data_IF_038165373062
#
_entry.id   IF_038165373062
#
_cell.length_a   1.000
_cell.length_b   1.000
_cell.length_c   1.000
_cell.angle_alpha   90.00
_cell.angle_beta   90.00
_cell.angle_gamma   90.00
#
_symmetry.space_group_name_H-M   'P 1'
#
loop_
_entity.id
_entity.type
_entity.pdbx_description
1 polymer ?
#
# COMPACT_ATOMS: atom_id res chain seq x y z
N UNK A 1 -42.99 30.84 48.71
CA UNK A 1 -44.63 30.25 48.66
C UNK A 1 -44.94 29.47 47.42
N UNK A 2 -45.19 28.39 46.43
CA UNK A 2 -45.04 26.84 47.20
C UNK A 2 -44.16 25.98 46.16
N UNK A 3 -43.28 25.48 46.57
CA UNK A 3 -42.92 24.06 46.69
C UNK A 3 -43.63 23.15 46.07
N UNK A 4 -43.05 22.00 45.22
CA UNK A 4 -43.45 20.49 44.72
C UNK A 4 -42.13 19.81 44.40
N UNK A 5 -42.00 18.91 45.65
CA UNK A 5 -40.66 17.73 45.10
C UNK A 5 -41.72 17.05 44.37
N UNK A 6 -41.24 15.68 43.64
CA UNK A 6 -40.80 14.79 44.09
C UNK A 6 -40.03 13.37 43.05
N UNK A 7 -39.40 12.61 42.53
CA UNK A 7 -39.08 11.27 42.56
C UNK A 7 -38.06 11.21 41.17
N UNK A 8 -36.74 10.56 41.79
CA UNK A 8 -36.21 10.02 42.58
C UNK A 8 -36.43 8.03 41.42
N UNK A 9 -35.93 7.82 40.93
CA UNK A 9 -35.38 6.05 40.55
C UNK A 9 -34.00 6.07 40.30
N UNK A 10 -33.30 5.65 41.02
CA UNK A 10 -31.95 4.48 41.28
C UNK A 10 -32.25 3.00 40.42
N UNK A 11 -31.66 2.59 39.77
CA UNK A 11 -31.92 1.25 39.11
C UNK A 11 -30.69 0.45 39.56
N UNK A 12 -31.22 -0.07 40.67
CA UNK A 12 -29.61 -0.84 41.45
C UNK A 12 -29.87 -2.42 40.68
N UNK A 13 -29.09 -3.11 40.16
CA UNK A 13 -29.27 -4.60 39.38
C UNK A 13 -27.93 -5.30 39.65
N UNK A 14 -28.02 -6.05 40.86
CA UNK A 14 -27.37 -6.75 41.75
C UNK A 14 -27.96 -8.40 41.09
N UNK A 15 -27.30 -9.76 40.51
CA UNK A 15 -27.41 -11.30 40.72
C UNK A 15 -25.63 -11.54 40.54
N UNK A 16 -25.19 -12.67 40.92
CA UNK A 16 -24.08 -13.12 41.36
C UNK A 16 -23.95 -14.42 40.32
N UNK A 17 -22.82 -14.26 39.97
CA UNK A 17 -21.73 -16.40 39.86
C UNK A 17 -22.12 -16.75 38.33
N UNK A 18 -20.95 -16.77 37.78
CA UNK A 18 -20.16 -18.16 37.29
C UNK A 18 -19.48 -18.28 36.73
N UNK A 19 -17.53 -18.59 37.60
CA UNK A 19 -16.88 -18.85 36.81
C UNK A 19 -16.91 -20.57 35.90
N UNK A 20 -16.70 -20.30 34.52
CA UNK A 20 -16.97 -21.64 33.81
C UNK A 20 -15.58 -21.39 32.74
N UNK A 21 -15.17 -22.21 32.60
CA UNK A 21 -14.28 -23.10 31.32
C UNK A 21 -14.47 -22.33 30.15
N UNK A 22 -12.90 -21.92 29.55
CA UNK A 22 -12.69 -22.18 28.17
C UNK A 22 -13.49 -23.48 27.29
N UNK A 23 -13.97 -23.31 26.35
CA UNK A 23 -14.94 -23.89 24.96
C UNK A 23 -14.53 -23.33 23.74
N UNK A 24 -13.51 -23.94 23.07
CA UNK A 24 -13.22 -23.72 21.65
C UNK A 24 -14.27 -23.92 20.21
N UNK A 25 -14.40 -23.12 19.06
CA UNK A 25 -14.36 -23.63 18.14
C UNK A 25 -14.25 -22.83 17.06
N UNK A 26 -14.10 -22.72 15.47
CA UNK A 26 -13.98 -22.20 14.52
C UNK A 26 -14.29 -20.94 14.37
N UNK A 27 -13.87 -20.46 13.00
CA UNK A 27 -13.19 -21.11 11.81
C UNK A 27 -12.46 -19.46 11.01
N UNK A 28 -11.25 -19.52 11.10
CA UNK A 28 -10.46 -18.54 9.97
C UNK A 28 -9.20 -19.39 9.53
N UNK A 29 -9.18 -19.90 8.23
CA UNK A 29 -8.12 -20.75 7.68
C UNK A 29 -6.63 -19.84 7.94
N UNK A 30 -6.42 -20.47 8.72
CA UNK A 30 -4.90 -20.30 9.31
C UNK A 30 -3.95 -20.84 7.91
N UNK A 31 -3.54 -19.98 6.93
CA UNK A 31 -2.74 -20.38 6.03
C UNK A 31 -1.19 -20.91 7.15
N UNK A 32 -1.24 -22.27 6.56
CA UNK A 32 -0.34 -23.15 7.34
C UNK A 32 0.72 -22.47 6.48
N UNK A 33 1.93 -21.86 7.49
CA UNK A 33 3.44 -21.40 7.36
C UNK A 33 4.23 -23.04 7.35
N UNK A 34 4.31 -23.60 6.14
CA UNK A 34 5.55 -24.68 6.39
C UNK A 34 6.48 -24.44 5.46
N UNK A 35 7.64 -24.37 6.50
CA UNK A 35 9.14 -24.13 5.43
C UNK A 35 9.65 -25.23 5.86
N UNK A 36 9.78 -26.09 4.54
CA UNK A 36 9.73 -27.42 3.94
C UNK A 36 11.38 -27.14 2.99
N UNK A 37 12.59 -27.23 4.01
CA UNK A 37 13.86 -27.15 3.19
C UNK A 37 13.61 -28.45 2.27
N UNK A 38 13.68 -28.44 0.92
CA UNK A 38 13.64 -30.06 0.14
C UNK A 38 15.08 -29.83 -0.46
N UNK A 39 15.92 -30.74 -0.30
CA UNK A 39 16.59 -30.88 -1.06
C UNK A 39 16.32 -31.91 -2.62
N UNK A 40 16.55 -30.97 -3.49
CA UNK A 40 16.36 -31.26 -4.84
C UNK A 40 17.80 -31.70 -5.54
N UNK A 41 18.56 -32.85 -5.64
CA UNK A 41 19.30 -33.55 -6.83
C UNK A 41 18.99 -33.45 -8.34
N UNK A 42 19.37 -32.46 -8.96
CA UNK A 42 18.66 -32.74 -10.50
C UNK A 42 19.88 -33.14 -11.12
N UNK A 43 20.11 -34.47 -12.22
CA UNK A 43 21.15 -34.46 -12.72
C UNK A 43 20.87 -34.04 -14.26
N UNK A 44 21.78 -33.55 -15.07
CA UNK A 44 21.45 -32.90 -16.53
C UNK A 44 22.09 -33.67 -16.57
N UNK A 45 21.70 -35.14 -17.60
CA UNK A 45 22.53 -36.27 -18.31
C UNK A 45 22.86 -35.32 -19.62
N UNK A 46 23.39 -35.04 -20.18
CA UNK A 46 24.03 -34.85 -21.34
C UNK A 46 25.03 -35.78 -21.84
N UNK A 47 24.47 -37.07 -22.51
CA UNK A 47 25.12 -38.60 -22.98
C UNK A 47 26.17 -37.63 -24.68
N UNK A 48 26.95 -36.90 -24.81
CA UNK A 48 28.33 -37.18 -25.54
C UNK A 48 29.77 -37.43 -24.52
N UNK A 49 30.19 -38.40 -25.02
CA UNK A 49 31.37 -39.20 -24.34
C UNK A 49 32.51 -38.31 -24.10
N UNK A 50 33.20 -38.83 -22.64
CA UNK A 50 34.78 -38.64 -22.38
C UNK A 50 34.53 -37.27 -22.23
N UNK A 51 33.78 -36.50 -21.17
CA UNK A 51 34.52 -35.17 -21.01
C UNK A 51 33.89 -35.42 -18.94
N UNK A 52 34.47 -35.24 -18.29
CA UNK A 52 33.82 -34.72 -16.72
C UNK A 52 33.04 -34.20 -16.83
N UNK A 53 31.57 -34.49 -16.19
CA UNK A 53 30.27 -33.81 -16.12
C UNK A 53 30.57 -33.00 -15.18
N UNK A 54 30.21 -31.73 -14.71
CA UNK A 54 30.34 -31.00 -13.39
C UNK A 54 28.96 -31.24 -12.81
N UNK A 55 29.25 -32.05 -11.63
CA UNK A 55 28.06 -32.23 -10.74
C UNK A 55 27.48 -30.94 -9.98
N UNK A 56 26.80 -30.27 -10.54
CA UNK A 56 26.00 -29.15 -9.11
C UNK A 56 25.36 -29.41 -8.31
N UNK A 57 25.93 -29.35 -7.04
CA UNK A 57 24.81 -29.82 -5.63
C UNK A 57 24.54 -28.48 -5.62
N UNK A 58 23.05 -27.78 -5.75
CA UNK A 58 21.91 -26.92 -5.48
C UNK A 58 22.15 -27.57 -3.89
N UNK A 59 22.83 -26.89 -2.83
CA UNK A 59 22.33 -27.06 -2.09
C UNK A 59 21.69 -25.74 -1.53
N UNK A 60 20.77 -25.60 -0.25
CA UNK A 60 19.86 -24.26 -0.38
C UNK A 60 19.27 -23.97 -1.47
N UNK A 61 18.30 -24.10 -1.84
CA UNK A 61 16.69 -23.51 -2.61
C UNK A 61 16.49 -23.21 -1.16
N UNK A 62 16.57 -21.75 -1.14
CA UNK A 62 15.36 -21.20 -0.44
C UNK A 62 14.38 -20.51 -1.24
N UNK A 63 13.43 -21.71 -1.14
CA UNK A 63 11.97 -21.31 -1.79
C UNK A 63 11.25 -20.03 -1.32
N UNK A 64 11.23 -18.91 -1.83
CA UNK A 64 10.83 -17.34 -1.81
C UNK A 64 9.33 -18.17 -2.04
N UNK A 65 8.57 -17.60 -0.61
CA UNK A 65 6.61 -17.73 -1.00
C UNK A 65 6.14 -17.25 -1.72
N UNK A 66 5.94 -17.63 -3.01
CA UNK A 66 5.23 -17.11 -4.30
C UNK A 66 3.52 -16.40 -3.86
N UNK A 67 3.33 -15.48 -3.74
CA UNK A 67 2.01 -14.93 -3.64
C UNK A 67 1.23 -14.93 -5.44
N UNK A 68 0.31 -15.85 -4.82
CA UNK A 68 -0.85 -15.45 -6.08
C UNK A 68 -1.51 -15.19 -5.54
N UNK A 69 -2.58 -14.53 -6.94
CA UNK A 69 -3.87 -13.42 -6.84
C UNK A 69 -4.95 -13.85 -7.98
N UNK A 70 -6.26 -13.74 -7.74
CA UNK A 70 -7.34 -14.00 -8.63
C UNK A 70 -6.52 -12.64 -9.61
N UNK A 71 -6.57 -13.16 -11.08
CA UNK A 71 -6.59 -12.39 -12.18
C UNK A 71 -7.58 -11.83 -13.09
N UNK A 72 -8.53 -12.72 -12.52
CA UNK A 72 -9.90 -12.04 -13.34
C UNK A 72 -11.33 -12.70 -12.35
N UNK A 73 -12.51 -12.03 -12.62
CA UNK A 73 -13.70 -12.44 -11.92
C UNK A 73 -13.66 -13.90 -11.89
N UNK A 74 -13.15 -14.88 -13.18
CA UNK A 74 -13.11 -16.37 -12.98
C UNK A 74 -12.09 -16.91 -12.33
N UNK A 75 -11.32 -16.28 -11.55
CA UNK A 75 -10.74 -16.49 -10.48
C UNK A 75 -9.36 -17.66 -11.06
N UNK A 76 -8.40 -17.49 -12.22
CA UNK A 76 -7.27 -17.31 -12.84
C UNK A 76 -6.69 -17.29 -12.45
N UNK A 77 -5.14 -17.66 -12.13
CA UNK A 77 -4.49 -17.48 -10.70
C UNK A 77 -3.54 -16.21 -11.39
N UNK A 78 -2.85 -15.64 -10.98
CA UNK A 78 -1.72 -14.75 -11.21
C UNK A 78 -0.92 -14.91 -10.25
N UNK A 79 0.70 -15.23 -10.40
CA UNK A 79 1.97 -15.02 -9.46
C UNK A 79 1.96 -13.57 -9.42
N UNK A 80 2.54 -12.98 -8.52
CA UNK A 80 2.50 -11.07 -8.06
C UNK A 80 3.60 -10.84 -6.93
N UNK A 81 4.14 -12.34 -7.27
CA UNK A 81 5.62 -12.18 -5.71
C UNK A 81 6.73 -11.06 -6.02
N UNK A 82 7.00 -10.93 -7.53
CA UNK A 82 8.09 -9.93 -7.99
C UNK A 82 7.30 -8.03 -7.69
N UNK A 83 6.60 -8.40 -8.34
CA UNK A 83 5.17 -6.72 -8.12
C UNK A 83 5.44 -6.52 -7.30
N UNK A 84 4.83 -7.51 -6.17
CA UNK A 84 4.95 -7.15 -4.36
C UNK A 84 5.96 -6.49 -4.43
N UNK A 85 7.10 -7.36 -3.85
CA UNK A 85 8.26 -6.76 -3.70
C UNK A 85 8.65 -5.36 -4.46
N UNK A 86 8.72 -5.59 -5.72
CA UNK A 86 9.10 -4.09 -6.17
C UNK A 86 8.39 -2.74 -5.79
N UNK A 87 6.66 -2.81 -5.65
CA UNK A 87 6.09 -2.16 -5.08
C UNK A 87 6.28 -1.69 -3.48
N UNK A 88 6.14 -2.68 -2.73
CA UNK A 88 6.97 -2.56 -1.51
C UNK A 88 7.91 -1.75 -1.30
N UNK A 89 9.19 -1.80 -2.06
CA UNK A 89 10.77 -1.72 -2.06
C UNK A 89 10.64 0.23 -2.79
N UNK A 90 9.77 0.50 -3.76
CA UNK A 90 9.70 1.64 -4.29
C UNK A 90 8.80 2.54 -4.00
N UNK A 91 7.82 2.30 -3.35
CA UNK A 91 6.84 2.97 -2.65
C UNK A 91 7.10 3.79 -1.70
N UNK A 92 8.56 4.04 -1.09
CA UNK A 92 8.74 4.89 -0.07
C UNK A 92 9.48 6.15 -1.08
N UNK A 93 9.99 5.80 -1.83
CA UNK A 93 10.86 7.09 -2.38
C UNK A 93 9.60 7.38 -4.16
N UNK A 94 8.63 6.98 -4.55
CA UNK A 94 7.87 7.36 -5.45
C UNK A 94 6.15 6.99 -5.51
N UNK A 95 5.77 6.71 -4.17
CA UNK A 95 4.32 6.72 -3.87
C UNK A 95 3.94 8.14 -3.85
N UNK A 96 4.67 9.27 -3.32
CA UNK A 96 3.89 10.38 -3.55
C UNK A 96 4.56 11.55 -4.03
N UNK A 97 4.03 12.66 -4.51
CA UNK A 97 4.91 13.89 -5.09
C UNK A 97 5.00 14.67 -3.95
N UNK A 98 6.74 15.03 -4.72
CA UNK A 98 7.25 15.21 -5.16
C UNK A 98 8.17 13.37 -4.65
N UNK A 99 8.65 12.88 -5.65
CA UNK A 99 9.50 11.75 -5.23
C UNK A 99 10.58 12.04 -5.01
N UNK A 100 11.09 11.11 -4.00
CA UNK A 100 12.39 11.41 -3.40
C UNK A 100 13.29 10.20 -3.09
N UNK A 101 14.70 10.45 -3.81
CA UNK A 101 15.50 9.55 -4.05
C UNK A 101 16.94 9.83 -3.46
N UNK A 102 17.58 9.13 -2.49
CA UNK A 102 19.16 9.49 -2.51
C UNK A 102 20.27 9.57 -3.25
N UNK A 103 19.83 9.48 -4.50
CA UNK A 103 20.97 9.38 -5.79
C UNK A 103 19.98 9.46 -6.72
N UNK A 104 20.75 9.77 -8.14
CA UNK A 104 19.86 9.51 -9.66
C UNK A 104 20.04 8.32 -9.82
N UNK A 105 21.10 7.92 -9.33
CA UNK A 105 21.30 5.72 -10.17
C UNK A 105 20.15 4.92 -9.49
N UNK A 106 19.81 5.07 -8.27
CA UNK A 106 18.11 4.50 -7.38
C UNK A 106 17.38 4.57 -8.34
N UNK A 107 17.03 6.25 -8.64
CA UNK A 107 16.00 6.57 -9.18
C UNK A 107 15.73 6.46 -10.92
N UNK A 108 16.94 6.29 -11.69
CA UNK A 108 17.15 5.68 -12.53
C UNK A 108 16.36 4.02 -12.72
N UNK A 109 17.23 3.17 -11.81
CA UNK A 109 16.86 1.76 -11.81
C UNK A 109 15.36 1.63 -11.29
N UNK A 110 14.87 2.73 -10.46
CA UNK A 110 13.52 2.29 -10.38
C UNK A 110 12.91 2.70 -11.47
N UNK A 111 12.97 3.96 -12.24
CA UNK A 111 12.31 4.42 -13.54
C UNK A 111 12.00 3.24 -14.27
N UNK A 112 13.42 2.81 -14.72
CA UNK A 112 13.58 1.29 -15.28
C UNK A 112 12.62 -0.12 -15.25
N UNK A 113 12.88 -0.25 -13.79
CA UNK A 113 12.38 -1.72 -13.23
C UNK A 113 10.56 -1.28 -13.44
N UNK A 114 9.88 0.37 -12.98
CA UNK A 114 9.06 0.51 -13.11
C UNK A 114 8.40 0.20 -14.46
N UNK A 115 8.54 0.59 -15.50
CA UNK A 115 8.89 0.43 -16.36
C UNK A 115 8.26 -1.12 -17.09
N UNK A 116 9.31 -1.52 -16.40
CA UNK A 116 8.80 -3.39 -16.61
C UNK A 116 7.84 -4.07 -16.26
N UNK A 117 7.74 -3.55 -14.92
CA UNK A 117 6.27 -4.04 -13.87
C UNK A 117 5.25 -3.63 -14.51
N UNK A 118 4.79 -2.13 -15.39
CA UNK A 118 4.06 -1.63 -16.16
C UNK A 118 3.55 -2.33 -17.11
N UNK A 119 4.36 -2.22 -18.02
CA UNK A 119 3.78 -3.08 -19.24
C UNK A 119 3.54 -4.14 -18.90
N UNK A 120 4.03 -5.07 -17.64
CA UNK A 120 3.50 -6.61 -17.87
C UNK A 120 2.37 -6.38 -16.86
N UNK A 121 1.76 -5.77 -15.74
CA UNK A 121 0.48 -5.75 -14.98
C UNK A 121 -0.53 -5.25 -16.03
N UNK A 122 -0.45 -4.19 -16.74
CA UNK A 122 -1.35 -3.96 -17.78
C UNK A 122 -1.93 -4.79 -18.55
N UNK A 123 -1.24 -5.73 -19.00
CA UNK A 123 -2.24 -7.02 -19.69
C UNK A 123 -2.91 -7.08 -18.97
N UNK A 124 -2.86 -7.39 -17.55
CA UNK A 124 -3.91 -8.08 -16.86
C UNK A 124 -4.82 -7.54 -15.94
N UNK A 125 -4.64 -5.71 -15.97
CA UNK A 125 -5.58 -4.68 -15.58
C UNK A 125 -6.29 -4.41 -16.96
N UNK A 126 -6.21 -4.49 -18.12
CA UNK A 126 -6.67 -3.33 -18.94
C UNK A 126 -8.31 -4.60 -19.75
N UNK A 127 -8.13 -6.14 -18.83
CA UNK A 127 -9.07 -6.34 -19.48
C UNK A 127 -10.36 -6.17 -18.97
N UNK A 128 -11.64 -6.31 -19.46
CA UNK A 128 -12.97 -6.11 -18.82
C UNK A 128 -12.94 -6.32 -17.35
N UNK A 129 -12.70 -7.45 -17.04
CA UNK A 129 -13.01 -8.85 -15.96
C UNK A 129 -12.10 -8.42 -14.78
N UNK A 130 -10.95 -7.68 -15.11
CA UNK A 130 -9.95 -7.76 -14.22
C UNK A 130 -10.24 -7.61 -13.06
N UNK A 131 -9.43 -8.28 -12.04
CA UNK A 131 -9.85 -8.43 -10.38
C UNK A 131 -9.17 -7.22 -9.66
N UNK A 132 -10.27 -6.95 -8.31
CA UNK A 132 -9.67 -5.33 -7.16
C UNK A 132 -8.16 -6.07 -7.79
N UNK A 133 -7.82 -6.99 -7.08
CA UNK A 133 -6.29 -6.77 -6.51
C UNK A 133 -5.25 -6.69 -7.78
N UNK A 134 -5.81 -6.74 -9.08
CA UNK A 134 -4.86 -6.80 -10.27
C UNK A 134 -4.52 -5.28 -10.68
N UNK A 135 -6.36 -4.45 -10.14
CA UNK A 135 -6.17 -3.44 -10.98
C UNK A 135 -5.61 -2.13 -9.58
N UNK A 136 -5.95 -2.50 -8.19
CA UNK A 136 -4.98 -1.26 -6.81
C UNK A 136 -3.27 -1.77 -7.88
N UNK A 137 -2.60 -2.86 -7.28
CA UNK A 137 -1.29 -2.92 -8.07
C UNK A 137 -1.08 -2.03 -9.21
N UNK A 138 -2.07 -2.08 -10.63
CA UNK A 138 -1.81 -1.91 -11.19
C UNK A 138 -1.69 0.11 -11.20
N UNK A 139 -2.80 0.47 -10.32
CA UNK A 139 -2.57 1.57 -9.68
C UNK A 139 -1.80 2.20 -9.33
N UNK A 140 -1.34 1.54 -8.70
CA UNK A 140 0.05 1.94 -7.82
C UNK A 140 0.90 2.12 -8.75
N UNK A 141 1.58 1.17 -9.23
CA UNK A 141 2.42 1.01 -10.42
C UNK A 141 2.43 2.51 -11.53
N UNK A 142 1.29 2.48 -11.86
CA UNK A 142 1.25 3.79 -12.89
C UNK A 142 1.00 5.62 -11.68
N UNK A 143 0.62 5.25 -10.87
CA UNK A 143 0.46 6.36 -9.88
C UNK A 143 2.01 6.69 -9.53
N UNK A 144 3.23 6.16 -9.50
CA UNK A 144 4.58 5.82 -8.74
C UNK A 144 5.03 6.25 -10.82
N UNK A 145 4.79 5.67 -11.76
CA UNK A 145 5.48 6.27 -13.17
C UNK A 145 4.73 7.79 -13.19
N UNK A 146 3.97 7.92 -13.18
CA UNK A 146 3.17 9.74 -12.79
C UNK A 146 3.95 10.24 -11.90
N UNK A 147 4.35 10.28 -11.02
CA UNK A 147 5.23 10.74 -9.81
C UNK A 147 6.51 10.66 -10.34
N UNK A 148 7.04 9.86 -11.09
CA UNK A 148 8.35 10.17 -11.73
C UNK A 148 8.68 10.39 -13.02
N UNK A 149 7.64 11.38 -13.46
CA UNK A 149 7.52 11.69 -14.93
C UNK A 149 8.00 11.10 -16.15
N UNK A 150 7.10 9.90 -15.82
CA UNK A 150 7.47 9.03 -17.17
C UNK A 150 6.38 8.95 -18.39
N UNK A 151 5.58 9.32 -18.10
CA UNK A 151 4.10 10.02 -19.01
C UNK A 151 2.98 10.42 -18.59
N UNK A 152 2.48 11.64 -19.31
CA UNK A 152 0.96 11.83 -18.96
C UNK A 152 0.22 10.59 -18.88
N UNK A 153 -0.10 9.05 -19.89
CA UNK A 153 -0.52 8.43 -19.84
C UNK A 153 -0.66 7.68 -18.70
N UNK A 154 0.20 7.28 -17.81
CA UNK A 154 0.09 7.01 -16.43
C UNK A 154 -0.31 6.84 -15.44
N UNK A 155 -1.18 8.64 -15.51
CA UNK A 155 -1.94 9.18 -15.22
C UNK A 155 -3.13 9.05 -15.26
N UNK A 156 -3.60 8.71 -16.76
CA UNK A 156 -4.77 8.15 -17.49
C UNK A 156 -5.20 6.74 -16.64
N UNK A 157 -3.87 6.32 -16.63
CA UNK A 157 -4.01 4.41 -16.36
C UNK A 157 -4.55 4.18 -15.12
N UNK A 158 -3.74 5.12 -14.46
CA UNK A 158 -3.71 4.87 -12.85
C UNK A 158 -5.36 5.46 -12.13
N UNK A 159 -5.58 6.39 -12.62
CA UNK A 159 -7.30 6.91 -12.45
C UNK A 159 -8.09 5.83 -13.09
N UNK A 160 -7.99 5.34 -14.11
CA UNK A 160 -9.01 4.38 -14.47
C UNK A 160 -8.92 2.96 -13.88
N UNK A 161 -7.93 2.73 -13.89
CA UNK A 161 -8.01 1.33 -12.52
C UNK A 161 -8.68 1.46 -11.29
N UNK A 162 -8.00 2.90 -10.59
CA UNK A 162 -8.70 2.62 -9.28
C UNK A 162 -10.16 2.89 -9.34
N UNK A 163 -10.46 3.83 -10.67
CA UNK A 163 -12.15 4.01 -10.90
C UNK A 163 -12.93 2.64 -10.94
N UNK A 164 -12.27 2.03 -12.09
CA UNK A 164 -12.86 0.62 -11.94
C UNK A 164 -12.43 -0.36 -10.56
N UNK A 165 -11.49 -0.45 -9.57
CA UNK A 165 -11.43 -0.85 -8.37
C UNK A 165 -12.78 -0.23 -7.24
N UNK A 166 -13.00 0.86 -7.56
CA UNK A 166 -14.07 1.32 -6.22
C UNK A 166 -15.48 0.73 -6.68
N UNK A 167 -15.54 0.19 -8.09
CA UNK A 167 -17.08 -0.42 -8.85
C UNK A 167 -16.70 -1.36 -8.26
N UNK A 168 -15.85 -2.07 -8.23
CA UNK A 168 -15.99 -3.68 -7.41
C UNK A 168 -16.02 -3.49 -5.95
N UNK A 169 -15.03 -2.96 -5.10
CA UNK A 169 -15.38 -2.73 -3.59
C UNK A 169 -14.71 -1.02 -3.40
N UNK A 170 -15.37 -0.90 -2.46
CA UNK A 170 -15.00 1.02 -1.55
C UNK A 170 -14.07 0.63 -0.61
N UNK A 171 -12.85 0.07 -0.58
CA UNK A 171 -11.79 -0.41 0.27
C UNK A 171 -11.37 1.31 0.69
N UNK A 172 -10.18 1.04 2.08
CA UNK A 172 -9.57 2.09 2.51
C UNK A 172 -8.43 2.92 1.49
N UNK A 173 -7.74 1.43 0.82
CA UNK A 173 -6.54 1.58 -0.02
C UNK A 173 -7.14 2.28 -1.25
N UNK A 174 -8.10 1.61 -1.42
CA UNK A 174 -8.36 2.35 -3.57
C UNK A 174 -8.99 4.13 -3.04
N UNK A 175 -9.70 4.17 -2.06
CA UNK A 175 -10.18 5.74 -1.82
C UNK A 175 -8.66 6.84 -1.24
N UNK A 176 -7.99 5.88 -0.52
CA UNK A 176 -6.96 6.75 -0.91
C UNK A 176 -6.04 6.83 -1.63
N UNK A 177 -5.63 5.89 -2.58
CA UNK A 177 -5.14 6.01 -3.83
C UNK A 177 -5.61 6.68 -4.41
N UNK A 178 -7.01 6.63 -4.94
CA UNK A 178 -7.86 7.57 -5.71
C UNK A 178 -7.55 8.99 -5.06
N UNK A 179 -7.82 9.00 -4.02
CA UNK A 179 -7.69 10.45 -3.26
C UNK A 179 -6.69 11.32 -3.23
N UNK A 180 -5.70 10.78 -2.99
CA UNK A 180 -4.43 11.14 -3.36
C UNK A 180 -3.77 11.31 -5.37
N UNK A 181 -4.01 10.77 -5.85
CA UNK A 181 -3.87 11.15 -7.18
C UNK A 181 -4.53 12.09 -7.62
N UNK A 182 -5.56 12.40 -7.18
CA UNK A 182 -6.34 13.63 -7.61
C UNK A 182 -6.06 14.80 -7.15
N UNK A 183 -5.55 15.30 -5.64
CA UNK A 183 -5.39 15.92 -5.08
C UNK A 183 -4.05 16.52 -5.51
N UNK A 184 -2.42 14.99 -5.56
CA UNK A 184 -1.34 15.49 -5.81
C UNK A 184 -1.70 16.19 -7.50
N UNK A 185 -2.57 15.82 -8.46
CA UNK A 185 -2.80 16.11 -9.36
C UNK A 185 -3.47 17.77 -9.55
N UNK A 186 -3.89 17.90 -8.48
CA UNK A 186 -4.33 19.63 -8.20
C UNK A 186 -5.98 19.22 -8.37
N UNK A 187 -6.56 18.10 -8.49
CA UNK A 187 -8.04 18.02 -7.99
C UNK A 187 -8.17 17.91 -7.10
N UNK A 188 -7.31 19.49 -5.86
CA UNK A 188 -7.98 18.63 -4.59
C UNK A 188 -9.19 18.89 -4.07
N UNK A 189 -10.14 19.25 -4.36
CA UNK A 189 -11.60 18.86 -4.13
C UNK A 189 -12.53 18.14 -4.35
N UNK A 190 -11.88 17.35 -5.11
CA UNK A 190 -12.13 16.28 -6.01
C UNK A 190 -11.60 14.89 -5.11
N UNK A 191 -10.69 14.95 -4.84
CA UNK A 191 -9.38 13.55 -4.04
C UNK A 191 -9.92 13.78 -2.99
N UNK A 192 -10.17 15.30 -2.00
CA UNK A 192 -10.41 15.22 -0.93
C UNK A 192 -11.46 14.40 -0.29
N UNK A 193 -13.27 13.64 -1.64
CA UNK A 193 -13.92 13.30 -1.05
C UNK A 193 -13.50 11.78 -0.56
N UNK A 194 -12.60 11.32 -1.98
CA UNK A 194 -12.31 9.93 -1.64
C UNK A 194 -11.22 10.09 -0.31
N UNK A 195 -10.22 10.88 0.06
CA UNK A 195 -9.34 10.86 1.22
C UNK A 195 -10.42 10.94 2.26
N UNK A 196 -11.74 11.91 2.51
CA UNK A 196 -12.57 11.53 3.57
C UNK A 196 -13.04 10.27 3.43
N UNK A 197 -13.55 9.24 2.67
CA UNK A 197 -14.02 8.35 3.14
C UNK A 197 -12.84 7.10 3.43
N UNK A 198 -11.85 7.29 2.79
CA UNK A 198 -10.76 6.25 3.43
C UNK A 198 -10.55 6.75 4.62
N UNK A 199 -10.29 8.21 5.29
CA UNK A 199 -9.99 8.22 6.93
C UNK A 199 -11.58 7.80 7.35
N UNK A 200 -12.71 7.89 7.13
CA UNK A 200 -13.55 7.03 7.94
C UNK A 200 -13.65 5.59 7.78
N UNK A 201 -12.71 5.01 6.95
CA UNK A 201 -12.69 3.49 6.89
C UNK A 201 -10.95 3.37 7.55
N UNK A 202 -10.89 4.62 8.55
CA UNK A 202 -9.54 3.66 9.01
C UNK A 202 -8.13 4.44 8.70
N UNK A 203 -7.98 4.96 7.41
CA UNK A 203 -6.43 5.55 6.50
C UNK A 203 -5.48 6.36 7.15
N UNK A 204 -4.58 5.72 7.47
CA UNK A 204 -3.38 6.83 7.79
C UNK A 204 -2.82 8.04 6.91
N UNK A 205 -2.83 7.20 5.83
CA UNK A 205 -2.21 7.77 4.99
C UNK A 205 -3.30 8.73 4.28
N UNK A 206 -4.36 8.86 3.83
CA UNK A 206 -5.04 9.83 3.64
C UNK A 206 -5.49 10.91 4.50
N UNK A 207 -5.13 10.82 6.17
CA UNK A 207 -5.07 11.87 6.56
C UNK A 207 -3.64 12.82 6.10
N UNK A 208 -3.12 11.89 6.32
CA UNK A 208 -1.25 12.87 5.63
C UNK A 208 -1.69 13.39 4.40
N UNK A 209 -2.40 12.79 3.80
CA UNK A 209 -2.96 13.02 2.13
C UNK A 209 -3.30 14.71 1.87
N UNK A 210 -4.33 14.31 2.75
CA UNK A 210 -5.06 15.56 3.14
C UNK A 210 -4.66 16.94 3.70
N UNK A 211 -3.60 16.67 5.14
CA UNK A 211 -2.64 17.28 5.39
C UNK A 211 -1.65 18.04 4.09
N UNK A 212 -1.45 17.15 3.27
CA UNK A 212 -0.70 17.53 2.01
C UNK A 212 -1.74 18.91 1.64
N UNK A 213 -2.84 17.93 0.71
CA UNK A 213 -4.18 19.07 0.17
C UNK A 213 -4.33 19.90 1.18
N UNK A 214 -4.12 20.71 2.01
CA UNK A 214 -4.40 21.63 2.96
C UNK A 214 -3.28 22.90 2.78
N UNK A 215 -2.39 22.22 2.85
CA UNK A 215 -0.56 23.11 2.35
C UNK A 215 -0.83 23.37 0.92
N UNK A 216 -1.53 22.67 0.16
CA UNK A 216 -1.53 23.13 -1.36
C UNK A 216 -2.59 24.19 -1.57
N UNK A 217 -3.25 24.36 -0.61
CA UNK A 217 -4.76 25.26 -0.12
C UNK A 217 -4.46 26.75 0.57
N UNK A 218 -2.73 26.88 1.02
CA UNK A 218 -2.91 28.01 1.69
C UNK A 218 -3.13 27.26 3.14
N UNK A 219 -3.83 26.74 2.91
CA UNK A 219 -4.30 26.18 4.99
C UNK A 219 -3.31 25.77 6.13
N UNK A 220 -2.39 26.18 5.97
CA UNK A 220 -0.94 25.48 6.80
C UNK A 220 -1.38 25.55 8.30
N UNK A 221 -2.46 25.98 8.77
CA UNK A 221 -2.82 25.84 10.08
C UNK A 221 -3.42 24.35 10.16
N UNK A 222 -4.33 24.45 9.59
CA UNK A 222 -5.39 23.01 9.21
C UNK A 222 -4.64 21.72 8.71
N UNK A 223 -3.33 22.25 7.91
CA UNK A 223 -2.29 20.68 7.82
C UNK A 223 -1.95 20.34 8.90
N UNK A 224 -1.31 21.45 9.82
CA UNK A 224 -0.21 21.16 11.30
C UNK A 224 -1.44 20.46 12.26
N UNK A 225 -2.86 21.29 12.51
CA UNK A 225 -3.31 20.40 13.36
C UNK A 225 -4.02 19.21 12.97
N UNK A 226 -4.01 18.67 11.69
CA UNK A 226 -4.37 17.47 11.09
C UNK A 226 -3.45 16.00 12.19
N UNK A 227 -1.87 16.85 11.17
CA UNK A 227 -0.88 16.16 11.56
C UNK A 227 -1.03 15.64 12.99
N UNK A 228 -0.69 16.94 14.08
CA UNK A 228 -0.92 16.36 15.23
C UNK A 228 -1.92 16.16 16.68
N UNK A 229 -2.58 16.58 15.49
CA UNK A 229 -4.13 14.82 15.82
C UNK A 229 -3.60 13.68 15.56
N UNK A 230 -3.06 13.46 14.56
CA UNK A 230 -2.26 12.47 13.88
C UNK A 230 -1.40 11.62 14.75
N UNK A 231 -0.96 12.19 14.95
CA UNK A 231 0.70 11.87 15.92
C UNK A 231 0.14 11.41 17.38
N UNK A 232 -0.95 12.30 17.81
CA UNK A 232 -1.41 11.70 19.44
C UNK A 232 -1.80 10.49 19.38
N UNK A 233 -2.64 9.74 18.01
CA UNK A 233 -2.50 8.17 18.18
C UNK A 233 -1.23 8.02 17.67
N UNK A 234 -0.57 8.10 17.03
CA UNK A 234 0.76 7.44 16.63
C UNK A 234 1.83 7.72 16.96
N UNK A 235 2.04 8.15 18.56
CA UNK A 235 3.29 8.93 19.35
C UNK A 235 4.18 8.48 18.69
N UNK A 236 4.52 6.84 18.14
CA UNK A 236 6.35 6.13 18.02
C UNK A 236 6.14 6.66 16.51
N UNK A 237 5.52 7.18 15.65
CA UNK A 237 5.50 7.00 14.23
C UNK A 237 5.88 8.30 13.88
N UNK A 238 7.94 8.03 13.23
CA UNK A 238 8.57 9.21 13.31
C UNK A 238 8.82 10.17 12.36
N UNK A 239 7.78 9.19 10.87
CA UNK A 239 7.33 10.20 9.51
C UNK A 239 6.84 11.47 10.02
N UNK A 240 5.87 11.16 11.41
CA UNK A 240 4.95 12.35 11.20
C UNK A 240 5.52 13.45 11.77
N UNK A 241 6.57 13.01 13.10
CA UNK A 241 7.31 14.16 13.64
C UNK A 241 7.95 15.10 12.00
N UNK A 242 8.81 14.10 10.84
CA UNK A 242 8.88 14.71 10.26
C UNK A 242 8.24 15.96 9.21
N UNK A 243 7.33 15.53 9.04
CA UNK A 243 5.68 15.98 8.11
C UNK A 243 5.42 16.83 8.86
N UNK A 244 5.72 17.12 9.94
CA UNK A 244 5.41 18.18 11.05
C UNK A 244 6.54 19.57 10.79
N UNK A 245 7.74 19.24 11.29
CA UNK A 245 8.73 19.74 10.95
C UNK A 245 8.82 20.34 9.55
N UNK A 246 8.46 19.94 8.63
CA UNK A 246 8.49 20.09 7.18
C UNK A 246 7.34 21.66 7.47
N UNK A 247 6.57 21.19 7.74
CA UNK A 247 5.10 22.38 8.25
C UNK A 247 5.79 23.44 8.76
N UNK A 248 6.37 23.41 9.68
CA UNK A 248 6.57 24.05 10.87
C UNK A 248 8.24 24.95 10.10
N UNK A 249 8.97 24.44 9.22
CA UNK A 249 9.74 24.88 8.38
C UNK A 249 9.41 25.86 7.28
N UNK A 250 8.22 25.68 6.77
CA UNK A 250 7.58 26.99 6.14
C UNK A 250 7.32 25.71 4.89
N UNK A 251 7.84 24.85 4.63
CA UNK A 251 7.72 24.29 3.09
C UNK A 251 6.49 23.55 2.99
N UNK A 252 6.37 23.01 2.08
CA UNK A 252 5.11 22.82 1.07
C UNK A 252 4.94 21.07 0.90
N UNK A 253 5.75 20.51 1.23
CA UNK A 253 5.40 19.17 0.69
C UNK A 253 5.97 18.37 2.26
N UNK A 254 4.94 17.85 2.42
CA UNK A 254 4.96 17.14 3.52
C UNK A 254 6.19 15.19 3.48
N UNK A 255 5.74 15.53 2.14
CA UNK A 255 6.67 14.07 1.70
C UNK A 255 8.50 14.22 1.12
N UNK A 256 8.83 15.42 1.29
CA UNK A 256 10.07 15.71 1.35
C UNK A 256 10.38 15.70 2.35
N UNK A 257 10.70 14.40 2.84
CA UNK A 257 11.26 13.54 4.14
C UNK A 257 12.18 12.65 3.54
N UNK A 258 13.62 12.24 4.39
CA UNK A 258 14.95 11.64 3.71
C UNK A 258 14.46 10.57 3.46
N UNK A 259 14.31 10.29 2.13
CA UNK A 259 14.31 8.58 1.45
C UNK A 259 15.18 7.60 1.73
N UNK A 260 14.85 6.22 2.15
CA UNK A 260 16.22 4.99 2.60
C UNK A 260 16.60 5.13 1.12
N UNK A 261 17.65 4.30 1.36
CA UNK A 261 18.01 3.54 0.67
C UNK A 261 17.67 2.63 0.16
N UNK A 262 17.10 2.21 -1.13
CA UNK A 262 16.17 1.18 -1.95
C UNK A 262 17.20 0.63 -3.04
N UNK A 263 16.60 -0.81 -2.70
CA UNK A 263 17.74 -1.55 -3.69
C UNK A 263 16.73 -2.64 -4.82
N UNK A 264 16.25 -1.39 -5.38
CA UNK A 264 15.54 -2.04 -6.43
C UNK A 264 16.53 -2.51 -7.74
N UNK A 265 16.78 -3.58 -7.74
CA UNK A 265 17.42 -4.48 -9.28
C UNK A 265 17.14 -4.09 -10.44
N UNK A 266 18.56 -3.83 -11.36
CA UNK A 266 18.49 -3.21 -12.98
C UNK A 266 17.83 -4.25 -13.21
N UNK A 267 16.48 -4.13 -14.12
CA UNK A 267 16.20 -5.08 -15.06
C UNK A 267 16.59 -4.86 -16.24
N UNK A 268 17.50 -5.91 -17.41
CA UNK A 268 18.24 -5.56 -18.40
C UNK A 268 17.24 -5.99 -19.21
#
# INVERSE_FOLDING_TARGET
>A
MKKTRLLGSILTASILTTQTGCVTDGSNPLSSMGSSSTTSTTSITNSTGKAPTPTISISDIESVPSVSIAKNLMGEQLDVTDVDAFIAEASPNARHYPPNFPNEQQRYNTRTALKHYVNWIDQHAMVPDASYDVLIRAAELNGMARNLDMGSEYAVRASDYVAKALKIKSTAEANTLYGFLLAEGGGFKEGQKYLDRAIALGSKEAIQSSAQTDLMRDKRSSALSRLKELKLQHPVDPILDQQIAIIESGKYYIWDIPAPNINVKHIY
#
